data_IF_894521253492
#
_entry.id   IF_894521253492
#
_cell.length_a   1.000
_cell.length_b   1.000
_cell.length_c   1.000
_cell.angle_alpha   90.00
_cell.angle_beta   90.00
_cell.angle_gamma   90.00
#
_symmetry.space_group_name_H-M   'P 1'
#
loop_
_entity.id
_entity.type
_entity.pdbx_description
1 polymer ?
#
# COMPACT_ATOMS: atom_id res chain seq x y z
N UNK A 1 -38.27 7.26 -27.54
CA UNK A 1 -37.07 5.99 -27.88
C UNK A 1 -35.98 6.46 -27.19
N UNK A 2 -35.57 6.23 -25.26
CA UNK A 2 -34.64 6.87 -24.74
C UNK A 2 -33.65 5.91 -25.30
N UNK A 3 -31.95 6.24 -25.67
CA UNK A 3 -31.49 4.85 -25.53
C UNK A 3 -30.80 4.59 -24.70
N UNK A 4 -31.26 3.35 -24.09
CA UNK A 4 -30.62 2.63 -22.86
C UNK A 4 -28.83 2.93 -23.36
N UNK A 5 -27.93 3.44 -22.11
CA UNK A 5 -26.65 3.97 -22.40
C UNK A 5 -26.53 2.63 -21.21
N UNK A 6 -25.81 1.48 -22.04
CA UNK A 6 -25.38 0.39 -21.08
C UNK A 6 -24.38 0.75 -19.88
N UNK A 7 -25.03 0.61 -18.81
CA UNK A 7 -24.49 0.19 -17.71
C UNK A 7 -22.85 -0.40 -17.35
N UNK A 8 -22.22 0.49 -16.96
CA UNK A 8 -20.88 -0.20 -16.37
C UNK A 8 -19.83 -1.15 -17.15
N UNK A 9 -19.19 -1.10 -17.97
CA UNK A 9 -17.63 -1.76 -18.14
C UNK A 9 -16.69 -1.48 -16.66
N UNK A 10 -17.04 -1.87 -15.64
CA UNK A 10 -15.88 -2.09 -14.68
C UNK A 10 -15.33 -3.45 -14.84
N UNK A 11 -14.31 -3.49 -15.55
CA UNK A 11 -13.04 -4.18 -15.73
C UNK A 11 -12.79 -3.58 -13.89
N UNK A 12 -12.47 -5.31 -13.68
CA UNK A 12 -11.90 -5.50 -12.46
C UNK A 12 -10.37 -5.03 -12.30
N UNK A 13 -9.88 -3.76 -12.89
CA UNK A 13 -8.70 -3.24 -12.48
C UNK A 13 -8.03 -3.26 -11.46
N UNK A 14 -6.75 -3.60 -11.08
CA UNK A 14 -6.16 -3.57 -10.03
C UNK A 14 -5.40 -2.14 -9.94
N UNK A 15 -6.12 -1.29 -9.24
CA UNK A 15 -5.43 -0.38 -8.79
C UNK A 15 -4.33 -0.14 -7.87
N UNK A 16 -2.98 0.77 -8.03
CA UNK A 16 -1.98 1.01 -6.81
C UNK A 16 -2.60 2.32 -6.73
N UNK A 17 -2.72 1.88 -4.87
CA UNK A 17 -2.48 3.39 -4.45
C UNK A 17 -1.82 3.78 -3.57
N UNK A 18 -1.74 4.86 -3.06
CA UNK A 18 -0.83 5.67 -1.87
C UNK A 18 -1.43 5.98 -0.53
N UNK A 19 -1.24 5.10 0.43
CA UNK A 19 -2.17 5.50 1.65
C UNK A 19 -1.43 6.09 2.56
N UNK A 20 -1.14 7.53 2.72
CA UNK A 20 -0.29 8.57 3.83
C UNK A 20 -1.29 8.90 4.53
N UNK A 21 -0.29 8.68 5.64
CA UNK A 21 -0.89 9.14 7.42
C UNK A 21 -0.32 10.03 7.93
N UNK A 22 -0.82 10.63 8.43
CA UNK A 22 -0.24 11.52 10.16
C UNK A 22 -0.66 10.58 11.02
N UNK A 23 -0.06 9.80 11.80
CA UNK A 23 -0.06 9.39 12.84
C UNK A 23 0.74 9.82 14.45
N UNK A 24 0.98 9.65 15.45
CA UNK A 24 1.87 10.13 16.44
C UNK A 24 2.58 9.36 16.40
N UNK A 25 3.28 7.97 15.86
CA UNK A 25 3.62 6.93 15.77
C UNK A 25 3.84 6.00 14.03
N UNK A 26 4.56 5.05 13.99
CA UNK A 26 4.69 4.48 12.68
C UNK A 26 3.77 3.77 12.42
N UNK A 27 2.90 3.71 11.58
CA UNK A 27 1.99 3.10 10.59
C UNK A 27 2.13 1.46 11.14
N UNK A 28 2.94 1.14 11.78
CA UNK A 28 3.05 -0.42 11.87
C UNK A 28 3.20 -0.90 13.25
N UNK A 29 2.96 0.57 13.75
CA UNK A 29 2.50 0.39 15.09
C UNK A 29 1.00 0.45 15.36
N UNK A 30 0.46 0.75 14.27
CA UNK A 30 -1.22 0.07 14.64
C UNK A 30 -1.61 -0.62 13.94
N UNK A 31 -1.63 -1.91 14.52
CA UNK A 31 -2.36 -3.39 13.85
C UNK A 31 -3.85 -3.61 13.49
N UNK A 32 -4.71 -2.60 14.16
CA UNK A 32 -5.99 -2.23 13.36
C UNK A 32 -6.17 -1.50 12.23
N UNK A 33 -5.24 -0.45 11.90
CA UNK A 33 -4.99 0.11 10.77
C UNK A 33 -4.43 -0.64 9.56
N UNK A 34 -3.42 -1.41 10.03
CA UNK A 34 -2.97 -2.23 9.10
C UNK A 34 -3.88 -3.27 8.79
N UNK A 35 -4.41 -4.05 9.36
CA UNK A 35 -5.92 -5.01 9.42
C UNK A 35 -6.83 -4.06 8.66
N UNK A 36 -7.34 -3.03 8.57
CA UNK A 36 -8.27 -2.57 7.95
C UNK A 36 -7.26 -2.23 6.08
N UNK A 37 -6.50 -1.73 6.51
CA UNK A 37 -5.74 -1.53 4.83
C UNK A 37 -5.38 -2.92 4.33
N UNK A 38 -5.01 -4.39 5.37
CA UNK A 38 -5.04 -5.46 4.37
C UNK A 38 -6.27 -6.26 3.97
N UNK A 39 -7.41 -5.27 4.40
CA UNK A 39 -9.07 -6.00 4.24
C UNK A 39 -9.29 -5.70 2.85
N UNK A 40 -8.90 -4.57 2.83
CA UNK A 40 -9.19 -3.05 1.65
C UNK A 40 -8.33 -3.38 0.21
N UNK A 41 -7.18 -4.32 0.58
CA UNK A 41 -6.34 -4.64 -0.41
C UNK A 41 -6.10 -6.25 -1.05
N UNK A 42 -5.92 -6.03 -2.24
CA UNK A 42 -5.32 -7.52 -2.52
C UNK A 42 -3.80 -8.12 -1.91
N UNK A 43 -2.73 -7.03 -1.91
CA UNK A 43 -1.60 -6.78 -1.47
C UNK A 43 -1.30 -5.22 -0.55
N UNK A 44 -0.61 -5.19 0.08
CA UNK A 44 -0.24 -3.96 0.79
C UNK A 44 1.21 -4.20 1.06
N UNK A 45 1.99 -3.00 1.13
CA UNK A 45 3.42 -2.65 1.73
C UNK A 45 3.94 -1.67 1.98
N UNK A 46 4.37 -1.46 3.21
CA UNK A 46 4.87 -0.68 4.17
C UNK A 46 5.97 -0.04 3.59
N UNK A 47 5.88 1.06 3.38
CA UNK A 47 7.17 1.63 2.21
C UNK A 47 7.96 2.74 3.17
N UNK A 48 7.28 3.94 4.06
CA UNK A 48 7.92 4.27 5.14
C UNK A 48 6.70 4.09 6.32
N UNK A 49 7.48 4.93 7.23
CA UNK A 49 6.49 4.95 8.63
C UNK A 49 5.29 5.52 8.86
N UNK A 50 4.80 6.40 7.33
CA UNK A 50 3.34 7.00 7.23
C UNK A 50 2.77 7.17 6.14
N UNK A 51 3.82 5.57 5.12
CA UNK A 51 2.97 5.35 3.89
C UNK A 51 2.91 3.79 3.48
N UNK A 52 1.82 3.61 3.12
CA UNK A 52 1.67 2.36 2.75
C UNK A 52 0.71 2.12 1.63
N UNK A 53 1.49 1.25 0.57
CA UNK A 53 1.24 0.93 -0.79
C UNK A 53 0.08 0.33 -1.11
N UNK A 54 -0.90 -0.12 -1.64
CA UNK A 54 -2.33 -0.95 -1.57
C UNK A 54 -2.75 -1.27 -3.56
N UNK A 55 -2.60 -2.39 -3.42
CA UNK A 55 -2.89 -2.85 -4.31
C UNK A 55 -4.59 -3.58 -4.30
N UNK A 56 -5.49 -2.69 -5.25
CA UNK A 56 -6.95 -3.17 -4.69
C UNK A 56 -8.15 -2.92 -5.93
N UNK A 57 -8.58 -3.60 -6.09
CA UNK A 57 -10.05 -3.53 -6.79
C UNK A 57 -11.05 -2.33 -6.53
N UNK A 58 -10.93 -2.08 -5.45
CA UNK A 58 -11.55 -0.95 -4.31
C UNK A 58 -10.98 0.58 -4.98
N UNK A 59 -12.11 1.42 -5.26
CA UNK A 59 -11.51 2.78 -5.69
C UNK A 59 -10.87 3.66 -4.33
N UNK A 60 -10.14 4.56 -4.58
CA UNK A 60 -9.15 5.46 -3.44
C UNK A 60 -9.77 5.72 -2.59
N UNK A 61 -11.61 6.24 -3.09
CA UNK A 61 -12.82 6.76 -2.13
C UNK A 61 -13.14 5.14 -1.17
N UNK A 62 -13.26 4.24 -1.84
CA UNK A 62 -13.82 3.13 -0.71
C UNK A 62 -12.44 2.41 0.35
N UNK A 63 -10.97 2.68 -0.13
CA UNK A 63 -10.42 2.56 0.67
C UNK A 63 -9.89 3.19 1.84
N UNK A 64 -10.47 4.70 1.27
CA UNK A 64 -10.07 5.72 2.77
C UNK A 64 -11.34 5.12 3.11
N UNK A 65 -12.73 5.14 2.99
CA UNK A 65 -13.74 4.81 3.63
C UNK A 65 -13.99 3.98 4.94
N UNK A 66 -12.98 2.45 4.21
CA UNK A 66 -12.91 1.31 4.94
C UNK A 66 -11.99 1.92 6.15
N UNK A 67 -11.01 2.54 5.73
CA UNK A 67 -9.72 2.37 6.73
C UNK A 67 -10.27 3.80 7.87
N UNK A 68 -11.32 4.44 7.33
CA UNK A 68 -11.50 6.20 8.31
C UNK A 68 -12.36 5.36 9.39
N UNK A 69 -13.16 4.06 9.92
CA UNK A 69 -13.63 3.47 10.89
C UNK A 69 -12.81 3.18 11.74
N UNK A 70 -11.21 2.85 11.90
CA UNK A 70 -10.35 2.36 12.70
C UNK A 70 -9.15 3.01 13.57
N UNK A 71 -9.42 4.12 12.47
CA UNK A 71 -8.54 5.66 12.31
C UNK A 71 -8.78 6.66 14.14
N UNK A 72 -7.39 6.68 14.69
CA UNK A 72 -8.15 8.36 16.15
C UNK A 72 -8.33 9.09 15.19
N UNK A 73 -9.43 10.00 15.89
CA UNK A 73 -9.79 11.31 15.79
C UNK A 73 -9.01 12.59 15.13
N UNK A 74 -7.72 12.24 15.44
CA UNK A 74 -6.81 13.03 15.34
C UNK A 74 -5.77 12.66 14.05
N UNK A 75 -6.09 11.73 13.23
CA UNK A 75 -5.20 10.77 12.49
C UNK A 75 -5.73 11.73 11.21
N UNK A 76 -4.69 11.86 10.34
CA UNK A 76 -5.31 11.97 8.97
C UNK A 76 -4.88 10.79 7.69
N UNK A 77 -5.56 10.43 7.39
CA UNK A 77 -5.40 9.35 6.13
C UNK A 77 -6.23 9.88 4.53
N UNK A 78 -5.15 10.14 4.09
CA UNK A 78 -5.31 10.12 2.29
C UNK A 78 -4.67 9.10 1.87
N UNK A 79 -5.93 8.61 0.64
CA UNK A 79 -5.78 7.53 -0.34
C UNK A 79 -5.91 8.22 -1.35
N UNK A 80 -4.51 8.02 -2.39
CA UNK A 80 -4.27 8.75 -3.60
C UNK A 80 -3.85 7.68 -4.71
N UNK A 81 -4.37 7.53 -5.90
CA UNK A 81 -4.05 6.56 -6.85
C UNK A 81 -2.62 6.89 -7.33
N UNK A 82 -1.56 6.10 -7.63
CA UNK A 82 -0.33 6.09 -7.54
C UNK A 82 0.12 6.42 -8.94
N UNK A 83 -0.77 5.91 -9.82
CA UNK A 83 -0.79 6.56 -11.37
C UNK A 83 -0.64 8.39 -11.38
N UNK A 84 -0.78 9.08 -10.65
CA UNK A 84 -1.40 10.50 -10.58
C UNK A 84 -0.26 11.38 -9.97
N UNK A 85 0.59 10.23 -9.94
CA UNK A 85 2.11 10.82 -8.98
C UNK A 85 2.81 10.96 -10.68
N UNK A 86 4.17 11.80 -10.61
CA UNK A 86 4.65 11.47 -11.95
C UNK A 86 5.81 11.14 -11.73
N UNK A 87 5.44 9.73 -11.17
CA UNK A 87 6.13 8.72 -10.72
C UNK A 87 7.20 8.19 -11.57
N UNK A 88 8.16 8.54 -12.10
CA UNK A 88 9.55 7.48 -12.68
C UNK A 88 9.57 6.25 -12.75
N UNK A 89 8.48 5.80 -12.90
CA UNK A 89 8.77 3.57 -12.19
C UNK A 89 9.74 3.30 -12.64
N UNK A 90 11.02 3.41 -12.29
CA UNK A 90 12.25 2.85 -12.78
C UNK A 90 11.95 0.95 -13.07
N UNK A 91 11.79 0.26 -14.44
CA UNK A 91 11.45 -1.04 -14.45
C UNK A 91 12.50 -1.52 -13.52
N UNK A 92 12.31 -2.83 -12.78
CA UNK A 92 12.94 -3.28 -11.65
C UNK A 92 13.93 -4.19 -12.85
N UNK A 93 13.56 -4.25 -14.41
CA UNK A 93 14.94 -4.52 -15.00
C UNK A 93 15.60 -3.64 -15.54
N UNK A 94 16.06 -2.05 -14.96
CA UNK A 94 17.06 -1.43 -14.77
C UNK A 94 18.45 -1.80 -13.83
N UNK A 95 18.72 -2.82 -14.68
CA UNK A 95 19.74 -3.63 -13.92
C UNK A 95 20.56 -3.04 -13.33
N UNK A 96 20.63 -1.69 -12.31
CA UNK A 96 21.57 -0.95 -11.31
C UNK A 96 20.98 -0.76 -10.12
N UNK A 97 19.63 -0.24 -10.35
CA UNK A 97 18.86 -0.02 -8.74
C UNK A 97 17.77 -1.32 -8.34
N UNK A 98 17.22 -2.13 -9.59
CA UNK A 98 16.69 -3.18 -8.90
C UNK A 98 17.65 -4.25 -8.46
N UNK A 99 18.43 -4.32 -9.27
CA UNK A 99 19.90 -5.22 -8.58
C UNK A 99 20.38 -5.12 -6.95
N UNK A 100 20.16 -3.28 -6.79
CA UNK A 100 20.53 -3.12 -5.54
C UNK A 100 19.63 -3.24 -3.94
N UNK A 101 18.41 -2.74 -5.04
CA UNK A 101 17.39 -2.78 -4.01
C UNK A 101 16.64 -4.61 -3.75
N UNK A 102 16.96 -5.21 -4.79
CA UNK A 102 17.05 -6.64 -4.11
C UNK A 102 17.52 -7.56 -3.07
N UNK A 103 19.20 -7.19 -3.73
CA UNK A 103 20.63 -7.43 -2.73
C UNK A 103 20.01 -7.11 -1.41
N UNK A 104 19.71 -5.44 -0.79
CA UNK A 104 19.40 -5.03 0.38
C UNK A 104 18.57 -5.74 0.73
N UNK A 105 17.32 -6.23 0.09
CA UNK A 105 16.16 -6.41 0.55
C UNK A 105 16.77 -8.25 1.54
N UNK A 106 17.05 -8.81 0.74
CA UNK A 106 17.88 -9.82 0.61
C UNK A 106 18.58 -9.70 2.10
N UNK A 107 19.55 -9.30 1.93
CA UNK A 107 20.71 -8.82 3.13
C UNK A 107 19.30 -8.18 4.59
N UNK A 108 18.45 -7.38 4.41
CA UNK A 108 18.15 -7.22 5.81
C UNK A 108 16.85 -8.82 5.45
N UNK A 109 16.29 -9.07 5.26
CA UNK A 109 15.67 -10.36 5.36
C UNK A 109 16.29 -11.37 6.01
N UNK A 110 17.20 -11.78 5.34
CA UNK A 110 18.60 -12.67 6.60
C UNK A 110 19.11 -11.92 7.70
N UNK A 111 19.40 -10.94 7.46
CA UNK A 111 19.59 -10.86 9.46
C UNK A 111 18.43 -10.77 10.00
N UNK A 112 17.27 -10.23 9.72
CA UNK A 112 16.10 -10.55 10.75
C UNK A 112 15.78 -12.14 10.67
N UNK A 113 15.97 -12.81 9.86
CA UNK A 113 16.14 -14.42 10.31
C UNK A 113 17.07 -14.88 11.06
N UNK A 114 18.46 -14.41 10.93
CA UNK A 114 19.84 -14.60 11.42
C UNK A 114 19.73 -13.80 13.15
N UNK A 115 18.62 -12.86 13.59
CA UNK A 115 18.35 -12.17 14.56
C UNK A 115 17.23 -12.64 15.83
N UNK A 116 16.35 -13.26 14.83
CA UNK A 116 15.49 -14.29 15.39
C UNK A 116 15.99 -15.55 15.63
N UNK A 117 17.09 -16.06 15.33
CA UNK A 117 17.35 -17.44 15.78
C UNK A 117 18.34 -17.27 17.30
N UNK A 118 17.63 -17.78 18.50
CA UNK A 118 18.05 -18.09 19.35
C UNK A 118 19.27 -18.50 19.91
N UNK A 119 20.66 -18.15 20.24
CA UNK A 119 21.79 -19.43 20.58
C UNK A 119 21.45 -20.35 21.62
N UNK A 120 21.27 -21.71 20.22
CA UNK A 120 21.51 -22.93 21.32
C UNK A 120 22.26 -22.71 22.57
#
# INVERSE_FOLDING_TARGET
MNGEVSDHDMTDELGLYAVLTKLERSIQEYPTLLGAIAAAAKAHWVVTDSTCLVLSELTAKEIRDSISSVVEENAMVFVLPADMIDAHWTPMGSNRYGREFVKQAFIASEQLRNSNRRPL
#
